data_IF_152160811919
#
_entry.id   IF_152160811919
#
_cell.length_a   1.000
_cell.length_b   1.000
_cell.length_c   1.000
_cell.angle_alpha   90.00
_cell.angle_beta   90.00
_cell.angle_gamma   90.00
#
_symmetry.space_group_name_H-M   'P 1'
#
loop_
_entity.id
_entity.type
_entity.pdbx_description
1 polymer ?
#
# COMPACT_ATOMS: atom_id res chain seq x y z
N UNK A 1 -15.24 -13.33 -15.06
CA UNK A 1 -15.73 -12.16 -14.08
C UNK A 1 -16.60 -11.33 -13.63
N UNK A 2 -18.23 -11.88 -14.79
CA UNK A 2 -19.40 -11.15 -14.10
C UNK A 2 -19.38 -9.84 -14.50
N UNK A 3 -18.37 -9.15 -15.10
CA UNK A 3 -18.47 -7.67 -15.22
C UNK A 3 -19.31 -7.10 -16.52
N UNK A 4 -20.26 -6.16 -16.38
CA UNK A 4 -20.65 -5.43 -17.21
C UNK A 4 -19.71 -5.06 -18.56
N UNK A 5 -19.66 -5.34 -19.87
CA UNK A 5 -18.38 -4.99 -20.80
C UNK A 5 -18.83 -3.59 -20.69
N UNK A 6 -19.95 -3.10 -21.29
CA UNK A 6 -20.18 -1.71 -22.07
C UNK A 6 -19.75 -0.81 -20.86
N UNK A 7 -19.86 -1.23 -19.99
CA UNK A 7 -19.10 -0.08 -18.71
C UNK A 7 -17.75 -0.31 -18.32
N UNK A 8 -17.18 -1.07 -18.71
CA UNK A 8 -15.79 -1.64 -18.60
C UNK A 8 -15.31 -0.72 -19.71
N UNK A 9 -15.57 -0.51 -21.18
CA UNK A 9 -15.37 -0.29 -22.28
C UNK A 9 -15.19 0.91 -21.86
N UNK A 10 -16.46 2.07 -21.63
CA UNK A 10 -16.77 3.48 -21.05
C UNK A 10 -15.70 3.43 -19.92
N UNK A 11 -15.34 2.95 -18.55
CA UNK A 11 -14.21 3.61 -17.61
C UNK A 11 -13.25 3.72 -18.10
N UNK A 12 -12.76 2.93 -19.22
CA UNK A 12 -11.13 2.48 -19.52
C UNK A 12 -11.21 4.28 -20.49
N UNK A 13 -11.95 4.97 -20.88
CA UNK A 13 -12.22 6.26 -21.79
C UNK A 13 -12.03 7.49 -20.58
N UNK A 14 -12.29 6.96 -19.36
CA UNK A 14 -12.57 8.01 -18.48
C UNK A 14 -11.54 8.75 -18.05
N UNK A 15 -11.54 10.48 -18.33
CA UNK A 15 -10.01 10.72 -17.88
C UNK A 15 -9.84 11.02 -16.24
N UNK A 16 -11.13 10.40 -15.41
CA UNK A 16 -10.91 10.99 -13.90
C UNK A 16 -10.14 9.60 -13.81
N UNK A 17 -10.64 8.17 -14.23
CA UNK A 17 -9.79 7.08 -14.17
C UNK A 17 -8.49 7.24 -14.61
N UNK A 18 -8.53 7.67 -16.07
CA UNK A 18 -6.71 7.96 -16.29
C UNK A 18 -5.89 9.14 -15.01
N UNK A 19 -6.55 10.15 -14.85
CA UNK A 19 -5.80 10.86 -13.29
C UNK A 19 -5.52 9.60 -12.15
N UNK A 20 -6.28 8.94 -11.65
CA UNK A 20 -5.82 7.84 -10.87
C UNK A 20 -4.97 6.79 -10.93
N UNK A 21 -4.95 6.18 -12.24
CA UNK A 21 -4.07 5.42 -12.65
C UNK A 21 -2.71 5.86 -12.64
N UNK A 22 -2.52 7.50 -13.79
CA UNK A 22 -1.84 7.97 -13.44
C UNK A 22 -1.02 8.53 -11.84
N UNK A 23 -1.98 9.04 -11.47
CA UNK A 23 -1.21 9.38 -9.74
C UNK A 23 -0.74 7.92 -8.85
N UNK A 24 -1.16 6.90 -9.01
CA UNK A 24 -1.16 5.40 -8.81
C UNK A 24 0.71 4.71 -9.17
N UNK A 25 1.07 5.73 -10.69
CA UNK A 25 2.24 5.31 -11.26
C UNK A 25 3.33 6.43 -10.90
N UNK A 26 2.89 7.66 -10.26
CA UNK A 26 3.37 8.26 -9.85
C UNK A 26 4.09 7.78 -8.42
N UNK A 27 3.18 7.44 -7.70
CA UNK A 27 3.45 6.72 -6.38
C UNK A 27 4.51 5.83 -6.39
N UNK A 28 3.85 4.78 -7.20
CA UNK A 28 5.03 3.48 -7.58
C UNK A 28 6.47 4.02 -7.99
N UNK A 29 6.76 4.64 -8.60
CA UNK A 29 7.99 5.13 -8.79
C UNK A 29 8.75 6.03 -7.75
N UNK A 30 7.84 6.66 -6.77
CA UNK A 30 8.44 7.51 -5.68
C UNK A 30 8.51 6.48 -4.54
N UNK A 31 8.11 5.52 -4.62
CA UNK A 31 8.31 4.09 -3.49
C UNK A 31 9.69 3.40 -4.28
N UNK A 32 9.69 3.43 -5.83
CA UNK A 32 10.93 2.68 -5.82
C UNK A 32 10.49 1.48 -6.40
N UNK A 33 9.30 1.17 -6.98
CA UNK A 33 8.41 -0.02 -7.21
C UNK A 33 8.59 0.01 -8.65
N UNK A 34 9.83 -1.26 -8.82
CA UNK A 34 9.77 -1.52 -10.48
C UNK A 34 9.05 -3.04 -10.95
N UNK A 35 8.41 -3.46 -10.28
CA UNK A 35 7.83 -4.74 -10.99
C UNK A 35 6.38 -5.11 -9.67
N UNK A 36 6.05 -6.30 -10.17
CA UNK A 36 4.74 -6.42 -9.66
C UNK A 36 4.21 -7.97 -9.28
N UNK A 37 4.23 -8.54 -8.46
CA UNK A 37 3.79 -8.30 -7.08
C UNK A 37 4.28 -7.98 -6.43
N UNK A 38 4.20 -6.40 -5.63
CA UNK A 38 4.28 -5.70 -4.66
C UNK A 38 3.46 -5.74 -3.26
N UNK A 39 4.02 -5.31 -2.40
CA UNK A 39 3.25 -5.21 -0.85
C UNK A 39 3.96 -3.69 -0.22
N UNK A 40 2.87 -3.57 0.17
CA UNK A 40 3.69 -1.99 1.27
C UNK A 40 3.24 -2.23 2.44
N UNK A 41 3.84 -2.37 3.77
CA UNK A 41 2.95 -2.68 4.95
C UNK A 41 3.71 -1.06 5.75
N UNK A 42 3.34 -0.26 6.51
CA UNK A 42 3.58 0.56 7.51
C UNK A 42 4.92 1.04 6.85
N UNK A 43 5.85 1.17 6.94
CA UNK A 43 7.23 1.78 6.20
C UNK A 43 8.23 0.35 5.33
N UNK A 44 7.45 -0.50 5.55
CA UNK A 44 8.61 -1.54 4.92
C UNK A 44 7.53 -2.00 3.32
N UNK A 45 8.59 -1.72 2.30
CA UNK A 45 8.30 -2.20 1.07
C UNK A 45 8.60 -3.54 1.08
N UNK A 46 7.79 -4.26 0.78
CA UNK A 46 8.01 -6.27 0.29
C UNK A 46 7.94 -6.29 -1.35
N UNK A 47 8.95 -6.53 -2.24
CA UNK A 47 9.27 -6.76 -3.50
C UNK A 47 8.60 -8.07 -3.89
N UNK A 48 7.94 -8.31 -4.82
CA UNK A 48 7.55 -10.02 -5.12
C UNK A 48 6.96 -10.95 -4.56
N UNK A 49 6.17 -11.69 -4.23
CA UNK A 49 5.00 -12.51 -4.07
C UNK A 49 5.84 -12.85 -2.43
N UNK A 50 5.22 -12.98 -1.61
CA UNK A 50 5.29 -13.52 -0.43
C UNK A 50 4.57 -14.56 0.33
N UNK A 51 5.21 -15.22 0.76
CA UNK A 51 3.52 -16.53 1.67
C UNK A 51 3.18 -15.37 2.69
N UNK A 52 1.97 -16.35 3.09
CA UNK A 52 1.00 -15.72 4.01
C UNK A 52 1.72 -15.23 5.35
N UNK A 53 2.76 -16.58 6.04
CA UNK A 53 3.05 -16.37 6.92
C UNK A 53 4.10 -15.09 7.28
N UNK A 54 4.89 -15.17 6.27
CA UNK A 54 5.88 -13.54 6.33
C UNK A 54 4.97 -12.61 6.13
N UNK A 55 4.43 -12.44 5.43
CA UNK A 55 3.34 -10.63 5.15
C UNK A 55 2.57 -10.66 6.46
N UNK A 56 2.00 -11.61 7.50
CA UNK A 56 1.50 -11.64 8.55
C UNK A 56 2.46 -11.33 9.98
N UNK A 57 3.72 -11.59 9.78
CA UNK A 57 4.88 -11.34 10.58
C UNK A 57 5.51 -9.91 10.42
N UNK A 58 5.38 -9.47 9.36
CA UNK A 58 5.62 -8.02 8.54
C UNK A 58 4.86 -7.21 9.23
N UNK A 59 3.35 -7.16 8.93
CA UNK A 59 2.39 -6.40 10.00
C UNK A 59 2.03 -6.48 11.16
N UNK A 60 2.45 -7.62 11.94
CA UNK A 60 2.86 -7.46 13.58
C UNK A 60 4.01 -6.34 13.69
N UNK A 61 5.17 -6.73 13.34
CA UNK A 61 5.88 -5.75 13.07
C UNK A 61 6.11 -4.25 13.01
N UNK A 62 5.07 -3.82 11.74
CA UNK A 62 4.56 -2.64 12.09
C UNK A 62 3.60 -1.97 12.87
N UNK A 63 2.80 -3.32 12.77
CA UNK A 63 2.12 -2.18 14.39
C UNK A 63 2.64 -2.33 15.36
N UNK A 64 3.44 -3.36 16.20
CA UNK A 64 4.44 -3.02 17.09
C UNK A 64 5.26 -1.78 17.39
N UNK A 65 5.39 -1.55 16.19
CA UNK A 65 6.43 0.31 16.10
C UNK A 65 5.61 1.00 16.78
N UNK A 66 4.50 1.04 15.90
CA UNK A 66 3.58 1.95 16.30
C UNK A 66 3.11 2.09 17.50
N UNK A 67 2.98 0.70 18.28
CA UNK A 67 2.50 1.12 19.87
C UNK A 67 3.89 1.38 20.55
N UNK A 68 5.01 0.95 20.09
CA UNK A 68 6.05 1.40 21.12
C UNK A 68 6.30 2.99 20.90
N UNK A 69 5.59 3.47 19.46
CA UNK A 69 6.26 5.09 19.15
C UNK A 69 5.39 6.25 20.32
N UNK A 70 3.77 5.28 19.90
CA UNK A 70 2.95 5.88 21.07
C UNK A 70 2.85 5.90 22.49
N UNK A 71 3.64 5.08 23.60
CA UNK A 71 4.07 4.99 25.01
C UNK A 71 5.01 6.19 24.86
N UNK A 72 6.39 5.89 23.82
CA UNK A 72 7.31 7.23 24.35
C UNK A 72 6.69 8.67 24.14
N UNK A 73 5.69 8.65 23.43
CA UNK A 73 5.19 10.49 23.13
C UNK A 73 4.10 10.43 24.51
N UNK A 74 3.48 9.47 24.73
CA UNK A 74 2.84 9.92 25.84
C UNK A 74 3.68 9.91 27.09
N UNK A 75 4.81 8.96 27.24
CA UNK A 75 5.60 9.47 28.25
C UNK A 75 6.55 10.83 28.93
N UNK A 76 6.66 10.99 26.93
CA UNK A 76 7.31 12.65 27.07
C UNK A 76 6.30 13.99 27.67
N UNK A 77 5.26 13.65 27.31
CA UNK A 77 3.98 14.90 27.16
C UNK A 77 3.38 14.76 28.68
N UNK A 78 3.70 13.83 29.29
CA UNK A 78 3.49 13.55 31.24
C UNK A 78 5.00 14.03 31.76
N UNK A 79 5.91 14.29 31.22
CA UNK A 79 6.89 15.02 32.02
C UNK A 79 7.30 16.48 31.70
#
# INVERSE_FOLDING_TARGET
LGLNYEQLQKDMNDEKIDGYLSDNYKLAVSLNIEGTPACIVGTQVVPGAININSLKNIIEQERAKISTAKNLKEYTVAK
#
